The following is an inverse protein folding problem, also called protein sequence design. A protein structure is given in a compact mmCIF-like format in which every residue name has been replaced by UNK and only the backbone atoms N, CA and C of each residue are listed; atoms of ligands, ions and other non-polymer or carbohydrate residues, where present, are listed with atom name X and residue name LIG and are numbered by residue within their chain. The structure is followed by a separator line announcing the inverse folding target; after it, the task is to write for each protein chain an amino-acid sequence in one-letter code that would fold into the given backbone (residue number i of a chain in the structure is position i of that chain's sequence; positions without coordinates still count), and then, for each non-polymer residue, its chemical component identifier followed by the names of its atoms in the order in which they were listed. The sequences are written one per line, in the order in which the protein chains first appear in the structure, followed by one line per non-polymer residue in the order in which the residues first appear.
data_IF_551824187012
#
_entry.id   IF_551824187012
#
_cell.length_a   1.000
_cell.length_b   1.000
_cell.length_c   1.000
_cell.angle_alpha   90.00
_cell.angle_beta   90.00
_cell.angle_gamma   90.00
#
_symmetry.space_group_name_H-M   'P 1'
#
loop_
_entity.id
_entity.type
_entity.pdbx_description
1 polymer ?
#
# COMPACT_ATOMS: atom_id res chain seq x y z
N UNK A 1 -11.25 17.68 19.67
CA UNK A 1 -10.14 17.20 20.50
C UNK A 1 -9.01 17.70 19.99
N UNK A 2 -8.40 17.80 19.03
CA UNK A 2 -6.71 18.01 19.35
C UNK A 2 -6.68 19.07 18.63
N UNK A 3 -7.65 20.00 17.63
CA UNK A 3 -7.73 21.21 17.70
C UNK A 3 -7.93 21.91 18.97
N UNK A 4 -9.20 21.75 19.46
CA UNK A 4 -9.54 23.08 20.53
C UNK A 4 -8.23 22.36 21.52
N UNK A 5 -7.33 21.46 21.92
CA UNK A 5 -6.49 21.36 22.40
C UNK A 5 -4.76 22.03 21.96
N UNK A 6 -4.78 22.64 20.55
CA UNK A 6 -4.24 23.46 20.05
C UNK A 6 -3.08 22.55 19.35
N UNK A 7 -3.49 20.97 19.06
CA UNK A 7 -2.60 20.14 18.57
C UNK A 7 -2.48 20.06 17.29
N UNK A 8 -1.09 19.98 16.38
CA UNK A 8 -1.47 19.50 15.10
C UNK A 8 -1.70 18.63 14.67
N UNK A 9 -1.59 17.84 13.56
CA UNK A 9 -2.47 16.58 12.94
C UNK A 9 -1.79 15.49 13.43
N UNK A 10 -2.59 14.72 13.50
CA UNK A 10 -2.06 13.38 14.33
C UNK A 10 -0.43 12.59 13.19
N UNK A 11 0.25 12.19 14.29
CA UNK A 11 1.25 11.70 13.82
C UNK A 11 0.58 10.38 12.98
N UNK A 12 1.48 9.91 11.86
CA UNK A 12 1.15 9.14 10.59
C UNK A 12 1.83 7.58 11.14
N UNK A 13 0.92 6.54 11.17
CA UNK A 13 1.81 5.35 11.71
C UNK A 13 1.26 4.16 10.70
N UNK A 14 2.30 2.98 11.02
CA UNK A 14 2.01 1.74 10.44
C UNK A 14 1.20 0.92 11.16
N UNK A 15 0.39 0.48 11.06
CA UNK A 15 -0.53 -1.02 11.32
C UNK A 15 -1.13 -1.81 10.77
N UNK A 16 -1.13 -3.67 10.85
CA UNK A 16 -1.36 -4.32 10.07
C UNK A 16 -1.10 -4.51 8.58
N UNK A 17 0.57 -3.88 8.10
CA UNK A 17 0.43 -4.03 6.58
C UNK A 17 -0.05 -2.81 6.30
N UNK A 18 -0.65 -1.31 6.88
CA UNK A 18 -0.88 0.04 6.30
C UNK A 18 -0.54 0.99 6.90
N UNK A 19 -0.15 1.86 6.33
CA UNK A 19 0.28 3.32 6.40
C UNK A 19 -1.25 4.18 6.80
N UNK A 20 -1.61 4.50 8.62
CA UNK A 20 -2.58 5.59 8.36
C UNK A 20 -2.26 6.28 8.57
N UNK A 21 -3.14 7.42 8.16
CA UNK A 21 -2.48 9.37 8.32
C UNK A 21 -4.60 9.72 7.98
N UNK A 22 -4.13 10.81 8.82
CA UNK A 22 -5.52 11.82 8.71
C UNK A 22 -5.57 12.41 7.39
N UNK A 23 -6.76 12.72 7.25
CA UNK A 23 -7.29 13.58 6.55
C UNK A 23 -8.52 14.17 6.16
N UNK A 24 -8.44 14.87 5.06
CA UNK A 24 -10.51 15.35 4.82
C UNK A 24 -10.66 14.87 3.78
N UNK A 25 -12.25 14.89 3.58
CA UNK A 25 -13.02 14.47 2.12
C UNK A 25 -12.73 15.46 1.32
N UNK A 26 -13.67 15.81 0.39
CA UNK A 26 -13.43 16.99 -0.77
C UNK A 26 -14.50 17.59 0.00
N UNK A 27 -15.44 17.62 0.32
CA UNK A 27 -16.20 17.72 1.60
C UNK A 27 -16.20 18.32 2.71
N UNK A 28 -14.84 18.47 3.13
CA UNK A 28 -14.10 18.69 4.40
C UNK A 28 -14.23 18.41 5.70
N UNK A 29 -14.95 16.82 5.60
CA UNK A 29 -14.65 15.91 6.98
C UNK A 29 -13.64 15.04 7.19
N UNK A 30 -13.37 15.00 8.34
CA UNK A 30 -12.43 14.33 8.60
C UNK A 30 -12.67 12.82 8.54
N UNK A 31 -11.08 12.40 7.55
CA UNK A 31 -11.34 10.80 7.83
C UNK A 31 -9.69 10.04 7.63
N UNK A 32 -9.72 8.96 8.58
CA UNK A 32 -9.31 8.41 8.36
C UNK A 32 -8.53 7.26 6.50
N UNK A 33 -7.68 7.85 5.99
CA UNK A 33 -6.96 7.11 5.22
C UNK A 33 -5.93 5.88 5.16
N UNK A 34 -6.03 4.96 5.27
CA UNK A 34 -4.97 3.46 4.86
C UNK A 34 -4.57 3.26 3.40
N UNK A 35 -3.55 3.54 3.78
CA UNK A 35 -2.60 3.65 2.28
C UNK A 35 -1.76 2.02 2.78
N UNK A 36 -1.56 1.41 1.29
CA UNK A 36 -0.47 -0.02 1.68
C UNK A 36 1.10 -0.05 2.39
N UNK A 37 1.25 -0.32 3.23
CA UNK A 37 2.27 0.40 4.20
C UNK A 37 3.69 0.11 2.98
N UNK A 38 4.58 0.84 2.76
CA UNK A 38 5.64 1.01 1.85
C UNK A 38 6.66 -0.24 2.10
N UNK A 39 6.97 -0.63 3.28
CA UNK A 39 7.34 -2.29 3.86
C UNK A 39 6.83 -3.20 3.45
N UNK A 40 5.25 -3.69 3.49
CA UNK A 40 4.72 -4.55 2.92
C UNK A 40 4.50 -4.40 1.38
N UNK A 41 4.43 -3.12 0.71
CA UNK A 41 4.33 -3.15 -0.72
C UNK A 41 5.57 -4.24 -1.54
N UNK A 42 7.22 -2.99 -1.00
CA UNK A 42 8.31 -3.70 -1.45
C UNK A 42 8.78 -5.05 -1.22
N UNK A 43 8.11 -5.73 -0.10
CA UNK A 43 8.09 -7.40 -0.08
C UNK A 43 7.43 -8.06 -1.17
N UNK A 44 6.30 -7.83 -1.17
CA UNK A 44 5.25 -8.23 -2.53
C UNK A 44 6.39 -8.27 -3.60
N UNK A 45 6.58 -6.93 -3.88
CA UNK A 45 7.15 -6.29 -5.65
C UNK A 45 8.61 -7.23 -5.41
N UNK A 46 9.22 -7.80 -4.12
CA UNK A 46 10.32 -8.63 -4.58
C UNK A 46 10.31 -9.95 -4.67
N UNK A 47 9.04 -10.78 -4.13
CA UNK A 47 8.56 -11.81 -4.78
C UNK A 47 8.25 -12.17 -5.65
N UNK A 48 7.17 -11.30 -5.93
CA UNK A 48 6.49 -11.21 -7.49
C UNK A 48 7.79 -11.23 -8.78
N UNK A 49 8.82 -10.14 -8.84
CA UNK A 49 10.36 -10.04 -9.12
C UNK A 49 11.22 -11.38 -9.10
N UNK A 50 10.98 -12.21 -7.56
CA UNK A 50 11.75 -13.41 -7.78
C UNK A 50 11.11 -14.64 -8.83
N UNK A 51 9.36 -14.82 -8.44
CA UNK A 51 8.82 -15.60 -9.47
C UNK A 51 8.58 -15.25 -10.74
N UNK A 52 9.37 -13.77 -11.32
CA UNK A 52 8.79 -13.65 -13.00
C UNK A 52 10.64 -14.15 -13.34
N UNK A 53 11.77 -13.84 -12.57
CA UNK A 53 12.68 -14.56 -12.61
C UNK A 53 12.78 -16.06 -12.45
N UNK A 54 12.04 -17.11 -12.24
CA UNK A 54 12.25 -18.09 -12.61
C UNK A 54 11.04 -18.61 -13.68
N UNK A 55 10.42 -17.87 -13.96
CA UNK A 55 9.00 -18.30 -15.37
C UNK A 55 10.17 -17.33 -16.72
N UNK A 56 11.30 -16.77 -16.51
CA UNK A 56 11.55 -16.19 -17.41
C UNK A 56 11.84 -16.72 -18.63
N UNK A 57 11.95 -18.01 -18.80
CA UNK A 57 12.23 -19.02 -20.38
C UNK A 57 10.25 -19.41 -20.86
N UNK A 58 9.21 -19.34 -19.68
CA UNK A 58 8.18 -19.28 -20.50
C UNK A 58 7.32 -18.64 -21.43
N UNK A 59 6.48 -18.74 -21.99
CA UNK A 59 5.64 -18.27 -22.42
C UNK A 59 5.21 -16.75 -22.39
N UNK A 60 4.88 -15.85 -22.85
CA UNK A 60 4.80 -14.49 -22.29
C UNK A 60 3.23 -14.59 -22.42
N UNK A 61 2.28 -15.25 -22.73
CA UNK A 61 1.06 -15.44 -22.01
C UNK A 61 0.86 -15.65 -21.21
N UNK A 62 1.68 -17.05 -20.43
CA UNK A 62 1.85 -17.48 -18.96
C UNK A 62 2.44 -16.96 -17.92
N UNK A 63 3.51 -15.82 -18.32
CA UNK A 63 3.88 -14.81 -17.73
C UNK A 63 2.69 -13.82 -17.10
N UNK A 64 1.97 -13.26 -17.99
CA UNK A 64 1.02 -12.47 -18.09
C UNK A 64 -0.39 -12.79 -17.57
N UNK A 65 -0.83 -14.28 -17.98
CA UNK A 65 -1.74 -14.73 -16.99
C UNK A 65 -1.40 -14.77 -15.02
N UNK A 66 -0.41 -15.28 -14.66
CA UNK A 66 0.07 -15.11 -13.44
C UNK A 66 0.37 -14.08 -12.76
N UNK A 67 0.81 -12.58 -13.59
CA UNK A 67 1.25 -10.94 -13.58
C UNK A 67 -0.46 -10.69 -12.82
N UNK A 68 -0.76 -10.93 -13.54
CA UNK A 68 -2.67 -10.47 -13.90
C UNK A 68 -3.49 -11.24 -12.34
N UNK A 69 -3.22 -12.34 -12.02
CA UNK A 69 -3.28 -13.37 -10.55
C UNK A 69 -2.78 -12.31 -9.57
N UNK A 70 -1.58 -11.46 -9.19
CA UNK A 70 -0.75 -11.76 -7.82
C UNK A 70 -0.33 -9.76 -7.96
N UNK A 71 -0.54 -9.05 -8.95
CA UNK A 71 -0.65 -7.60 -8.93
C UNK A 71 -2.28 -6.95 -9.27
#
# INVERSE_FOLDING_TARGET
NRRRKGQGKPQTFDFLGFTHCCGTTRKGKFMVLRLTSAKRLRAKLQVVKLELRRRMHQPIPEQGQYLRAVV
#
